data_IF_443656849769
#
_entry.id   IF_443656849769
#
_cell.length_a   1.000
_cell.length_b   1.000
_cell.length_c   1.000
_cell.angle_alpha   90.00
_cell.angle_beta   90.00
_cell.angle_gamma   90.00
#
_symmetry.space_group_name_H-M   'P 1'
#
loop_
_entity.id
_entity.type
_entity.pdbx_description
1 polymer ?
#
# COMPACT_ATOMS: atom_id res chain seq x y z
N UNK A 1 19.91 -1.30 20.38
CA UNK A 1 19.95 -0.16 19.02
C UNK A 1 21.64 0.16 19.22
N UNK A 2 22.49 0.27 18.64
CA UNK A 2 23.99 1.21 18.78
C UNK A 2 23.97 2.12 18.11
N UNK A 3 24.27 3.48 18.59
CA UNK A 3 24.38 4.85 18.33
C UNK A 3 25.26 5.30 17.18
N UNK A 4 25.13 5.74 15.81
CA UNK A 4 25.76 5.96 15.01
C UNK A 4 25.52 7.77 14.78
N UNK A 5 26.66 8.24 14.65
CA UNK A 5 26.46 9.88 14.26
C UNK A 5 26.89 9.90 12.66
N UNK A 6 26.04 10.54 12.18
CA UNK A 6 25.93 10.55 10.75
C UNK A 6 25.78 12.20 10.23
N UNK A 7 27.20 13.20 9.58
CA UNK A 7 27.42 14.19 8.82
C UNK A 7 26.08 14.43 7.97
N UNK A 8 25.17 15.36 7.63
CA UNK A 8 24.46 15.56 6.53
C UNK A 8 24.72 16.99 6.40
N UNK A 9 24.45 17.10 5.15
CA UNK A 9 24.36 18.74 4.58
C UNK A 9 23.23 19.61 5.19
N UNK A 10 23.11 20.65 5.23
CA UNK A 10 22.06 21.58 6.03
C UNK A 10 20.48 21.10 5.00
N UNK A 11 20.33 21.23 3.84
CA UNK A 11 19.64 20.74 3.03
C UNK A 11 19.19 19.42 3.21
N UNK A 12 19.73 18.80 3.42
CA UNK A 12 19.06 16.95 3.98
C UNK A 12 18.92 16.83 5.04
N UNK A 13 19.11 18.16 6.75
CA UNK A 13 18.63 17.98 7.35
C UNK A 13 17.28 18.03 7.26
N UNK A 14 17.20 20.06 6.71
CA UNK A 14 16.13 20.57 6.32
C UNK A 14 15.14 19.79 5.96
N UNK A 15 15.32 19.15 4.97
CA UNK A 15 14.45 18.09 4.39
C UNK A 15 13.48 16.88 5.00
N UNK A 16 14.52 16.79 6.12
CA UNK A 16 14.18 15.99 7.13
C UNK A 16 13.26 15.95 8.05
N UNK A 17 13.40 17.03 8.41
CA UNK A 17 12.52 17.64 9.60
C UNK A 17 11.59 18.40 8.95
N UNK A 18 11.12 18.46 7.65
CA UNK A 18 9.98 18.48 7.27
C UNK A 18 9.31 17.38 6.42
N UNK A 19 9.94 16.54 6.71
CA UNK A 19 9.10 15.00 6.34
C UNK A 19 8.49 14.30 7.61
N UNK A 20 9.70 15.00 9.17
CA UNK A 20 9.32 14.36 10.12
C UNK A 20 7.83 15.32 10.77
N UNK A 21 7.72 16.75 10.59
CA UNK A 21 7.25 17.20 10.71
C UNK A 21 5.86 17.03 9.89
N UNK A 22 5.85 16.94 9.18
CA UNK A 22 4.45 16.41 7.75
C UNK A 22 3.59 14.93 8.70
N UNK A 23 4.94 14.18 9.09
CA UNK A 23 4.47 12.59 8.85
C UNK A 23 4.25 12.23 10.99
N UNK A 24 4.33 12.89 11.71
CA UNK A 24 4.88 13.19 12.64
C UNK A 24 5.59 12.27 13.26
N UNK A 25 6.78 11.90 12.67
CA UNK A 25 7.36 10.85 12.95
C UNK A 25 8.86 11.46 13.87
N UNK A 26 9.14 10.72 14.84
CA UNK A 26 10.84 11.12 15.40
C UNK A 26 11.81 11.32 13.80
N UNK A 27 13.03 12.38 14.25
CA UNK A 27 14.06 12.32 12.84
C UNK A 27 14.61 10.63 12.76
N UNK A 28 14.70 10.28 14.22
CA UNK A 28 15.71 8.77 14.63
C UNK A 28 14.62 7.70 13.46
N UNK A 29 13.12 7.77 14.08
CA UNK A 29 12.16 6.75 13.16
C UNK A 29 12.49 6.81 11.58
N UNK A 30 12.57 8.16 11.24
CA UNK A 30 12.13 8.27 9.83
C UNK A 30 13.69 7.91 9.30
N UNK A 31 15.13 8.42 9.48
CA UNK A 31 15.95 7.62 9.55
C UNK A 31 16.34 5.87 9.33
N UNK A 32 15.64 5.56 10.51
CA UNK A 32 15.76 3.96 10.41
C UNK A 32 14.82 3.11 9.72
N UNK A 33 13.48 3.74 9.22
CA UNK A 33 12.67 3.08 7.80
C UNK A 33 13.24 3.51 6.88
N UNK A 34 13.93 4.87 6.31
CA UNK A 34 14.26 4.88 5.39
C UNK A 34 15.97 3.70 4.94
N UNK A 35 16.54 3.69 6.03
CA UNK A 35 17.52 2.77 6.01
C UNK A 35 16.92 1.30 5.95
N UNK A 36 15.94 0.90 6.93
CA UNK A 36 15.71 -0.29 6.18
C UNK A 36 14.46 -0.23 4.56
N UNK A 37 14.33 0.92 4.66
CA UNK A 37 13.55 0.63 2.73
C UNK A 37 14.64 0.57 1.61
N UNK A 38 16.14 1.25 2.25
CA UNK A 38 16.73 1.34 1.09
C UNK A 38 17.81 -0.03 1.11
N UNK A 39 18.15 -0.06 2.26
CA UNK A 39 19.03 -1.49 3.33
C UNK A 39 18.37 -2.84 3.61
N UNK A 40 17.08 -2.57 3.92
CA UNK A 40 16.54 -3.77 4.45
C UNK A 40 16.72 -5.19 3.74
N UNK A 41 16.93 -6.16 4.11
CA UNK A 41 17.09 -7.36 3.21
C UNK A 41 15.75 -7.85 2.17
N UNK A 42 16.34 -7.39 1.43
CA UNK A 42 15.28 -7.60 0.01
C UNK A 42 14.21 -8.00 0.29
N UNK A 43 12.69 -6.96 0.21
CA UNK A 43 11.38 -8.16 0.74
C UNK A 43 11.49 -8.82 -0.28
N UNK A 44 11.00 -10.37 1.13
CA UNK A 44 11.01 -11.46 0.23
C UNK A 44 9.89 -11.27 -0.56
N UNK A 45 9.72 -11.60 -1.33
CA UNK A 45 9.47 -11.43 -2.80
C UNK A 45 8.30 -12.99 -2.54
N UNK A 46 9.08 -13.86 -1.99
CA UNK A 46 7.74 -15.10 -1.36
C UNK A 46 6.85 -14.63 -0.05
N UNK A 47 7.76 -14.10 0.76
CA UNK A 47 6.84 -13.52 2.10
C UNK A 47 5.24 -12.09 1.13
N UNK A 48 5.92 -11.19 -0.18
CA UNK A 48 4.91 -10.21 -0.41
C UNK A 48 3.83 -11.13 -1.38
N UNK A 49 4.61 -12.13 -2.07
CA UNK A 49 3.70 -12.89 -2.88
C UNK A 49 2.54 -14.11 -2.22
N UNK A 50 3.09 -14.48 -0.82
CA UNK A 50 1.81 -15.04 0.38
C UNK A 50 1.22 -13.70 0.66
N UNK A 51 1.40 -12.66 0.91
CA UNK A 51 0.31 -11.69 1.25
C UNK A 51 -0.40 -11.17 -0.17
N UNK A 52 -0.16 -11.18 -1.10
CA UNK A 52 -0.99 -11.59 -2.82
C UNK A 52 -1.86 -12.76 -2.85
N UNK A 53 -0.84 -13.71 -2.08
CA UNK A 53 -1.81 -15.06 -2.22
C UNK A 53 -3.33 -14.70 -1.18
N UNK A 54 -2.88 -14.13 -0.40
CA UNK A 54 -3.73 -14.17 0.91
C UNK A 54 -5.21 -13.70 0.84
N UNK A 55 -4.87 -12.32 0.08
CA UNK A 55 -5.96 -11.31 -0.83
C UNK A 55 -6.60 -12.54 -2.17
N UNK A 56 -6.16 -13.38 -2.86
CA UNK A 56 -6.51 -14.01 -3.59
C UNK A 56 -7.71 -14.85 -3.76
N UNK A 57 -9.18 -14.54 -4.20
CA UNK A 57 -10.05 -15.40 -3.04
C UNK A 57 -10.50 -15.10 -2.28
N UNK A 58 -10.45 -13.86 -2.04
CA UNK A 58 -11.15 -13.38 -0.84
C UNK A 58 -12.10 -12.33 -1.46
N UNK A 59 -12.78 -12.53 -2.35
CA UNK A 59 -13.93 -12.33 -3.01
C UNK A 59 -14.63 -13.67 -3.75
N UNK A 60 -14.68 -14.48 -3.13
CA UNK A 60 -15.06 -16.05 -2.98
C UNK A 60 -15.95 -16.69 -2.25
N UNK A 61 -16.46 -16.04 -0.74
CA UNK A 61 -17.01 -16.53 0.35
C UNK A 61 -18.35 -15.08 -0.05
N UNK A 62 -19.13 -15.15 -1.27
CA UNK A 62 -20.40 -14.57 -1.64
C UNK A 62 -20.79 -15.70 -1.84
N UNK A 63 -21.03 -16.81 -1.36
CA UNK A 63 -21.94 -17.99 -1.26
C UNK A 63 -23.14 -17.14 -1.84
N UNK A 64 -23.98 -17.72 -2.30
CA UNK A 64 -24.79 -17.07 -3.13
C UNK A 64 -25.48 -15.66 -3.87
N UNK A 65 -24.85 -15.69 -5.39
CA UNK A 65 -25.89 -15.09 -6.11
C UNK A 65 -25.52 -15.66 -7.54
N UNK A 66 -25.94 -16.67 -8.52
CA UNK A 66 -26.25 -17.09 -9.41
C UNK A 66 -24.69 -17.33 -10.56
N UNK A 67 -24.06 -19.00 -9.52
CA UNK A 67 -23.18 -19.37 -11.11
C UNK A 67 -23.19 -19.84 -12.44
N UNK A 68 -24.46 -19.07 -12.85
CA UNK A 68 -25.31 -19.51 -14.02
C UNK A 68 -24.98 -17.45 -15.19
N UNK A 69 -24.57 -16.73 -14.40
CA UNK A 69 -24.67 -15.14 -14.97
C UNK A 69 -22.28 -15.53 -15.30
N UNK A 70 -22.27 -15.64 -16.35
CA UNK A 70 -21.03 -15.24 -16.65
C UNK A 70 -20.77 -13.73 -16.49
N UNK A 71 -20.00 -13.59 -15.50
CA UNK A 71 -18.89 -12.87 -15.10
C UNK A 71 -18.86 -10.66 -15.75
N UNK A 72 -19.19 -11.60 -17.20
CA UNK A 72 -19.57 -10.33 -17.75
C UNK A 72 -21.08 -9.30 -18.03
N UNK A 73 -21.84 -10.62 -17.71
CA UNK A 73 -23.50 -9.90 -17.40
C UNK A 73 -23.51 -9.30 -16.01
N UNK A 74 -22.49 -9.59 -15.23
CA UNK A 74 -22.55 -9.20 -13.98
C UNK A 74 -22.59 -7.48 -14.31
N UNK A 75 -21.36 -7.52 -14.56
CA UNK A 75 -20.27 -6.23 -15.26
C UNK A 75 -21.42 -5.46 -15.97
N UNK A 76 -22.02 -6.42 -17.18
CA UNK A 76 -22.99 -5.52 -17.71
C UNK A 76 -24.22 -4.83 -17.33
N UNK A 77 -24.74 -5.58 -16.01
CA UNK A 77 -25.60 -5.20 -15.30
C UNK A 77 -25.19 -4.08 -14.44
N UNK A 78 -24.54 -4.10 -13.84
CA UNK A 78 -23.66 -3.15 -12.67
C UNK A 78 -23.52 -1.84 -13.57
N UNK A 79 -22.86 -1.90 -15.05
CA UNK A 79 -22.67 -0.91 -15.94
C UNK A 79 -23.88 -0.25 -16.76
N UNK A 80 -25.14 -1.15 -16.78
CA UNK A 80 -26.57 -0.31 -17.34
C UNK A 80 -27.33 -0.10 -16.48
N UNK A 81 -26.87 -0.54 -14.42
CA UNK A 81 -27.78 0.38 -13.96
C UNK A 81 -27.93 2.21 -13.19
N UNK A 82 -26.47 2.44 -14.21
CA UNK A 82 -26.50 4.20 -13.95
C UNK A 82 -26.09 5.18 -15.17
N UNK A 83 -26.97 5.40 -15.85
CA UNK A 83 -26.54 6.60 -16.40
C UNK A 83 -27.42 7.57 -15.27
N UNK A 84 -27.44 8.01 -14.17
CA UNK A 84 -28.10 9.50 -13.67
C UNK A 84 -28.20 9.96 -14.50
N UNK A 85 -30.07 10.12 -14.61
CA UNK A 85 -30.89 10.88 -15.51
C UNK A 85 -30.42 12.24 -15.32
N UNK A 86 -29.88 12.66 -16.50
CA UNK A 86 -29.11 14.45 -16.69
C UNK A 86 -30.77 15.08 -17.15
N UNK A 87 -31.43 15.77 -16.43
CA UNK A 87 -32.58 16.78 -17.14
C UNK A 87 -33.74 16.30 -17.30
#
# INVERSE_FOLDING_TARGET
MLRTQISLTEEQKRRLDTLSAERGLSLSELVRQAVERCYGESRDAEQDLRRLRVGFGAWVDQDQADQNEAGEEYVARLRSGSRLAGR
#
